data_IF_240087649371
#
_entry.id   IF_240087649371
#
_cell.length_a   1.000
_cell.length_b   1.000
_cell.length_c   1.000
_cell.angle_alpha   90.00
_cell.angle_beta   90.00
_cell.angle_gamma   90.00
#
_symmetry.space_group_name_H-M   'P 1'
#
loop_
_entity.id
_entity.type
_entity.pdbx_description
1 polymer ?
#
# COMPACT_ATOMS: atom_id res chain seq x y z
N UNK A 1 -21.28 -9.76 -3.29
CA UNK A 1 -20.77 -9.78 -1.54
C UNK A 1 -19.71 -8.34 -1.21
N UNK A 2 -20.23 -7.95 -0.14
CA UNK A 2 -19.31 -7.13 0.48
C UNK A 2 -18.30 -7.37 1.05
N UNK A 3 -17.30 -5.98 0.65
CA UNK A 3 -15.91 -6.52 1.53
C UNK A 3 -15.65 -6.87 2.90
N UNK A 4 -16.40 -6.40 3.78
CA UNK A 4 -16.64 -6.15 5.23
C UNK A 4 -17.27 -7.42 5.78
N UNK A 5 -18.00 -8.67 4.63
CA UNK A 5 -18.03 -9.94 5.15
C UNK A 5 -17.26 -11.01 4.53
N UNK A 6 -15.63 -10.69 4.34
CA UNK A 6 -14.88 -11.45 4.16
C UNK A 6 -13.08 -10.96 4.55
N UNK A 7 -13.24 -9.68 5.24
CA UNK A 7 -12.43 -9.16 5.40
C UNK A 7 -12.04 -8.33 6.81
N UNK A 8 -11.58 -8.52 7.56
CA UNK A 8 -11.34 -7.54 8.81
C UNK A 8 -10.22 -6.49 8.53
N UNK A 9 -10.94 -5.36 8.79
CA UNK A 9 -10.40 -3.89 8.15
C UNK A 9 -10.29 -3.31 9.37
N UNK A 10 -8.65 -2.91 10.26
CA UNK A 10 -8.62 -2.09 10.80
C UNK A 10 -7.64 -0.91 10.26
N UNK A 11 -7.91 0.49 10.88
CA UNK A 11 -6.61 1.67 10.59
C UNK A 11 -5.60 1.84 10.91
N UNK A 12 -4.87 2.11 10.99
CA UNK A 12 -3.43 2.97 11.99
C UNK A 12 -3.88 3.64 13.40
N UNK A 13 -2.89 4.31 13.88
CA UNK A 13 -2.85 4.97 14.51
C UNK A 13 -3.05 6.34 14.31
N UNK A 14 -3.63 7.21 15.06
CA UNK A 14 -4.25 8.93 15.01
C UNK A 14 -2.79 9.57 14.70
N UNK A 15 -2.67 10.25 14.04
CA UNK A 15 -1.21 10.96 14.26
C UNK A 15 -1.50 12.18 15.34
N UNK A 16 -2.37 12.54 15.74
CA UNK A 16 -2.74 13.08 16.94
C UNK A 16 -2.29 12.56 18.35
N UNK A 17 -2.35 11.10 18.49
CA UNK A 17 -2.18 10.56 19.15
C UNK A 17 -0.62 10.15 19.29
N UNK A 18 -0.09 10.19 18.23
CA UNK A 18 1.40 10.43 18.88
C UNK A 18 2.20 11.12 19.64
N UNK A 19 2.34 10.84 20.36
CA UNK A 19 3.17 11.29 21.87
C UNK A 19 4.72 10.95 21.26
N UNK A 20 5.57 11.92 20.80
CA UNK A 20 7.19 12.18 20.57
C UNK A 20 7.76 11.95 21.98
N UNK A 21 8.44 10.91 22.27
CA UNK A 21 9.27 10.83 23.46
C UNK A 21 10.96 11.58 23.29
N UNK A 22 11.04 12.62 24.05
CA UNK A 22 11.81 12.86 24.23
C UNK A 22 13.59 12.31 24.84
N UNK A 23 12.79 11.05 25.38
CA UNK A 23 13.83 9.88 26.11
C UNK A 23 14.70 9.07 25.44
N UNK A 24 15.62 9.46 25.78
CA UNK A 24 17.18 9.34 24.45
C UNK A 24 17.04 7.40 24.47
N UNK A 25 16.61 6.65 25.29
CA UNK A 25 16.19 4.91 25.32
C UNK A 25 14.84 5.11 24.80
N UNK A 26 13.77 5.84 24.23
CA UNK A 26 12.31 5.44 23.62
C UNK A 26 13.03 4.72 22.41
N UNK A 27 11.98 4.11 21.82
CA UNK A 27 12.01 3.02 20.76
C UNK A 27 11.72 4.36 19.27
N UNK A 28 12.63 3.97 18.63
CA UNK A 28 12.47 4.71 17.31
C UNK A 28 12.10 3.47 16.23
N UNK A 29 10.46 4.38 15.69
CA UNK A 29 10.03 3.96 14.32
C UNK A 29 10.23 4.52 13.39
N UNK A 30 9.99 4.12 12.36
CA UNK A 30 9.88 4.40 10.92
C UNK A 30 8.30 4.32 10.46
N UNK A 31 7.89 5.79 10.21
CA UNK A 31 6.51 5.46 10.03
C UNK A 31 6.46 4.94 8.09
N UNK A 32 5.36 4.07 7.57
CA UNK A 32 4.59 3.28 6.67
C UNK A 32 4.13 4.56 5.89
N UNK A 33 4.35 5.03 4.80
CA UNK A 33 3.57 6.45 3.91
C UNK A 33 3.10 6.30 2.81
N UNK A 34 3.04 6.95 1.66
CA UNK A 34 2.52 6.86 0.54
C UNK A 34 4.29 6.12 -0.13
N UNK A 35 5.53 6.64 -0.11
CA UNK A 35 6.49 5.96 -0.43
C UNK A 35 6.66 4.79 -0.40
N UNK A 36 6.91 4.06 0.90
CA UNK A 36 7.09 2.46 1.28
C UNK A 36 5.52 1.83 0.57
N UNK A 37 4.37 2.51 0.53
CA UNK A 37 3.32 1.82 -0.31
C UNK A 37 3.89 1.97 -1.93
N UNK A 38 3.82 2.30 -2.44
CA UNK A 38 4.58 2.49 -3.82
C UNK A 38 5.58 1.43 -3.84
N UNK A 39 6.77 1.64 -3.04
CA UNK A 39 7.83 0.86 -2.83
C UNK A 39 7.05 -0.96 -2.96
N UNK A 40 6.31 -1.01 -1.79
CA UNK A 40 5.63 -2.38 -2.24
C UNK A 40 4.51 -3.18 -3.20
N UNK A 41 3.64 -1.74 -3.82
CA UNK A 41 3.16 -1.86 -5.12
C UNK A 41 4.28 -2.42 -6.18
N UNK A 42 5.29 -1.48 -6.86
CA UNK A 42 6.05 -1.48 -7.75
C UNK A 42 7.06 -2.81 -7.91
N UNK A 43 7.46 -3.05 -5.90
CA UNK A 43 8.70 -3.91 -5.82
C UNK A 43 9.82 -3.30 -6.42
N UNK A 44 9.87 -2.33 -5.77
CA UNK A 44 11.18 -1.12 -6.16
C UNK A 44 11.68 -0.40 -5.23
N UNK A 45 12.57 -0.39 -4.84
CA UNK A 45 12.90 0.81 -3.60
C UNK A 45 13.43 2.17 -3.93
N UNK A 46 12.55 2.89 -3.56
CA UNK A 46 12.56 4.73 -3.74
C UNK A 46 13.63 5.12 -3.38
N UNK A 47 14.30 6.11 -3.85
CA UNK A 47 15.51 6.33 -3.43
C UNK A 47 15.34 6.61 -1.73
N UNK A 48 16.36 6.52 -1.21
CA UNK A 48 16.12 6.69 0.04
C UNK A 48 16.37 7.89 0.69
N UNK A 49 15.96 8.56 0.19
CA UNK A 49 15.44 9.80 0.98
C UNK A 49 14.61 9.56 1.94
N UNK A 50 14.83 10.45 3.24
CA UNK A 50 14.21 10.97 4.20
C UNK A 50 12.90 10.27 4.68
N UNK A 51 12.86 8.43 5.32
CA UNK A 51 12.26 8.36 5.74
C UNK A 51 11.50 8.46 6.86
N UNK A 52 10.48 9.12 7.52
CA UNK A 52 9.82 9.59 8.71
C UNK A 52 10.06 8.82 9.72
N UNK A 53 11.21 9.35 10.39
CA UNK A 53 11.07 8.40 12.14
C UNK A 53 10.76 9.26 12.80
N UNK A 54 9.84 8.24 14.39
CA UNK A 54 9.25 8.81 15.47
C UNK A 54 9.72 8.19 16.35
N UNK A 55 10.26 8.96 17.34
CA UNK A 55 10.63 8.47 18.56
C UNK A 55 9.30 8.14 20.09
N UNK A 56 8.87 7.39 20.32
CA UNK A 56 7.86 6.74 21.44
C UNK A 56 8.20 5.74 22.30
N UNK A 57 7.35 5.95 23.51
CA UNK A 57 7.82 4.94 24.25
C UNK A 57 7.39 3.26 24.43
N UNK A 58 6.00 3.77 23.30
CA UNK A 58 5.58 2.13 22.51
C UNK A 58 4.76 2.79 21.79
N UNK A 59 4.08 1.18 20.99
CA UNK A 59 3.66 1.24 19.73
C UNK A 59 2.17 -0.03 20.07
N UNK A 60 1.31 0.34 19.98
CA UNK A 60 0.50 -0.83 19.85
C UNK A 60 0.63 -1.51 18.60
N UNK A 61 0.03 -3.24 18.99
CA UNK A 61 0.48 -3.78 17.54
C UNK A 61 -0.49 -3.65 16.10
N UNK A 62 -1.19 -2.89 16.99
CA UNK A 62 -2.46 -2.80 15.78
C UNK A 62 -1.88 -1.39 14.61
N UNK A 63 -1.03 -0.77 14.88
CA UNK A 63 -0.04 0.28 13.62
C UNK A 63 1.06 -0.46 13.23
N UNK A 64 1.43 -1.31 13.80
CA UNK A 64 2.92 -1.90 13.32
C UNK A 64 2.58 -3.05 12.03
N UNK A 65 2.99 -2.79 10.58
CA UNK A 65 3.20 -3.08 9.54
C UNK A 65 3.83 -4.70 9.46
N UNK A 66 3.47 -5.51 9.11
CA UNK A 66 4.14 -6.64 9.03
C UNK A 66 4.15 -7.55 7.69
N UNK A 67 5.14 -7.95 7.72
CA UNK A 67 5.22 -8.41 6.00
C UNK A 67 4.13 -9.59 5.74
N UNK A 68 3.92 -9.26 4.57
CA UNK A 68 2.06 -9.80 3.52
C UNK A 68 1.08 -9.36 4.43
N UNK A 69 1.17 -8.22 5.32
CA UNK A 69 -0.16 -7.81 5.89
C UNK A 69 -0.74 -7.00 4.22
N UNK A 70 -2.15 -7.02 3.88
CA UNK A 70 -2.27 -6.10 2.76
C UNK A 70 -2.90 -4.89 3.60
N UNK A 71 -2.37 -3.96 2.83
CA UNK A 71 -2.99 -2.26 3.34
C UNK A 71 -3.30 -1.62 2.11
N UNK A 72 -4.32 -0.79 2.44
CA UNK A 72 -4.87 -0.16 1.81
C UNK A 72 -4.94 1.24 2.42
N UNK A 73 -4.59 2.37 1.48
CA UNK A 73 -4.02 4.01 1.49
C UNK A 73 -5.65 4.75 1.29
N UNK A 74 -5.92 5.32 2.47
CA UNK A 74 -7.09 6.16 2.07
C UNK A 74 -6.78 7.47 2.02
N UNK A 75 -5.47 7.49 0.82
CA UNK A 75 -5.04 8.43 0.80
C UNK A 75 -5.09 8.28 -1.07
N UNK A 76 -4.63 7.83 -1.85
CA UNK A 76 -4.69 7.02 -2.80
C UNK A 76 -5.46 5.96 -3.65
N UNK A 77 -6.08 5.22 -2.58
CA UNK A 77 -7.27 4.45 -2.78
C UNK A 77 -6.42 2.92 -3.51
N UNK A 78 -5.36 2.89 -3.70
CA UNK A 78 -4.50 1.95 -4.05
C UNK A 78 -4.04 1.02 -3.00
N UNK A 79 -4.00 -0.42 -2.95
CA UNK A 79 -3.80 -1.88 -1.63
C UNK A 79 -2.42 -2.08 -2.71
N UNK A 80 -1.40 -2.70 -1.56
CA UNK A 80 -0.26 -3.24 -1.86
C UNK A 80 -0.30 -4.45 -0.56
N UNK A 81 0.36 -5.31 -0.81
CA UNK A 81 1.34 -6.45 0.09
C UNK A 81 2.54 -5.76 0.83
N UNK A 82 2.20 -5.60 2.19
CA UNK A 82 4.16 -5.27 2.79
C UNK A 82 4.91 -6.21 2.26
N UNK A 83 6.15 -5.64 2.26
CA UNK A 83 6.98 -6.82 1.77
C UNK A 83 8.17 -6.64 3.03
N UNK A 84 9.35 -7.74 3.07
CA UNK A 84 9.85 -7.47 4.17
C UNK A 84 10.75 -6.33 4.85
N UNK A 85 10.64 -5.33 3.82
CA UNK A 85 11.97 -4.45 3.97
C UNK A 85 10.87 -3.55 4.90
N UNK A 86 9.39 -3.50 5.07
CA UNK A 86 9.03 -2.38 5.59
C UNK A 86 7.79 -3.06 6.93
N UNK A 87 8.39 -4.59 7.18
CA UNK A 87 8.28 -5.11 8.58
C UNK A 87 8.54 -4.26 9.69
N UNK A 88 7.96 -4.18 10.52
CA UNK A 88 8.18 -3.12 11.97
C UNK A 88 7.77 -1.57 11.68
N UNK A 89 7.29 -1.01 10.37
CA UNK A 89 6.79 0.47 10.59
C UNK A 89 5.46 0.31 10.41
N UNK A 90 5.42 2.07 11.26
CA UNK A 90 3.98 2.04 11.60
C UNK A 90 3.36 3.23 10.69
N UNK A 91 2.53 2.66 10.77
CA UNK A 91 1.26 2.92 9.63
C UNK A 91 0.13 3.59 11.11
N UNK A 92 -0.43 4.83 10.13
CA UNK A 92 -1.34 5.48 10.38
C UNK A 92 -3.01 5.65 10.17
N UNK A 93 -3.70 6.41 10.74
CA UNK A 93 -4.74 6.26 10.23
C UNK A 93 -5.39 6.75 8.68
N UNK A 94 -4.67 6.85 8.05
CA UNK A 94 -4.35 7.06 6.05
C UNK A 94 -4.08 5.56 5.37
N UNK A 95 -3.72 4.81 6.48
CA UNK A 95 -3.91 3.26 5.99
C UNK A 95 -4.98 2.10 6.73
N UNK A 96 -5.56 1.33 6.11
CA UNK A 96 -6.58 0.60 7.09
C UNK A 96 -5.26 -0.99 6.45
N UNK A 97 -5.49 -2.01 7.46
CA UNK A 97 -4.92 -3.30 7.25
C UNK A 97 -6.07 -4.33 7.30
N UNK A 98 -6.19 -4.87 6.14
CA UNK A 98 -7.29 -5.72 5.48
C UNK A 98 -6.89 -7.38 5.78
N UNK A 99 -7.31 -7.80 7.12
CA UNK A 99 -7.04 -9.46 7.33
C UNK A 99 -8.35 -10.02 6.78
N UNK A 100 -7.99 -10.99 5.78
CA UNK A 100 -8.77 -11.94 5.15
C UNK A 100 -9.41 -12.88 6.31
N UNK A 101 -10.94 -13.15 6.35
CA UNK A 101 -11.61 -13.81 7.56
C UNK A 101 -11.74 -15.20 7.04
N UNK A 102 -11.28 -15.57 6.00
CA UNK A 102 -11.69 -17.05 5.82
C UNK A 102 -9.92 -17.25 4.58
N UNK A 103 -9.57 -18.54 4.63
CA UNK A 103 -8.58 -19.23 3.93
C UNK A 103 -8.42 -18.79 2.19
N UNK A 104 -9.99 -18.97 1.89
CA UNK A 104 -10.96 -18.67 0.35
C UNK A 104 -10.37 -17.34 -0.20
N UNK A 105 -9.86 -16.46 0.64
CA UNK A 105 -9.23 -15.18 -0.08
C UNK A 105 -8.23 -15.05 0.21
N UNK A 106 -7.41 -14.26 -1.63
CA UNK A 106 -6.39 -14.24 -1.37
C UNK A 106 -6.00 -13.28 -1.53
N UNK A 107 -4.44 -12.16 -0.46
CA UNK A 107 -3.89 -11.11 -0.03
C UNK A 107 -4.09 -10.59 -1.51
N UNK A 108 -3.02 -10.77 -2.02
CA UNK A 108 -2.91 -10.72 -3.64
C UNK A 108 -3.80 -10.01 -4.64
N UNK A 109 -4.29 -11.01 -4.78
CA UNK A 109 -5.65 -10.80 -5.67
C UNK A 109 -6.45 -9.84 -5.45
N UNK A 110 -6.97 -9.47 -3.83
CA UNK A 110 -7.14 -8.81 -3.38
C UNK A 110 -7.18 -6.80 -3.75
N UNK A 111 -5.47 -6.85 -3.65
CA UNK A 111 -5.23 -5.34 -4.14
C UNK A 111 -5.44 -5.58 -5.27
N UNK A 112 -5.15 -6.71 -6.34
CA UNK A 112 -5.17 -6.33 -7.87
C UNK A 112 -6.90 -6.13 -7.95
N UNK A 113 -8.14 -6.23 -7.34
CA UNK A 113 -9.38 -6.21 -7.44
C UNK A 113 -9.03 -5.15 -7.42
N UNK A 114 -8.78 -4.22 -5.70
CA UNK A 114 -9.35 -2.77 -5.97
C UNK A 114 -8.44 -2.03 -6.72
N UNK A 115 -7.39 -2.21 -7.31
CA UNK A 115 -6.13 -1.37 -7.91
C UNK A 115 -6.98 -1.71 -9.49
N UNK A 116 -7.56 -2.28 -10.39
CA UNK A 116 -7.58 -2.46 -11.14
C UNK A 116 -9.25 -3.05 -12.08
N UNK A 117 -9.82 -3.81 -10.89
CA UNK A 117 -11.10 -3.71 -11.35
C UNK A 117 -12.10 -2.48 -11.72
N UNK A 118 -12.26 -3.04 -12.95
CA UNK A 118 -13.32 -1.30 -13.69
C UNK A 118 -14.92 -1.14 -12.35
N UNK A 119 -15.03 -2.32 -11.96
CA UNK A 119 -16.42 -2.08 -11.17
C UNK A 119 -16.52 -1.87 -9.95
N UNK A 120 -15.26 -2.13 -9.60
CA UNK A 120 -14.62 -1.60 -7.77
C UNK A 120 -14.12 -0.21 -8.28
N UNK A 121 -13.25 0.42 -9.17
CA UNK A 121 -13.00 1.50 -9.37
C UNK A 121 -14.28 2.32 -9.36
N UNK A 122 -15.53 2.36 -10.25
CA UNK A 122 -16.72 2.56 -10.29
C UNK A 122 -17.20 2.72 -9.06
N UNK A 123 -17.42 1.81 -8.04
CA UNK A 123 -18.21 2.45 -6.84
C UNK A 123 -17.76 3.11 -5.99
N UNK A 124 -15.72 3.29 -6.17
CA UNK A 124 -15.08 4.08 -5.74
C UNK A 124 -15.15 5.75 -5.67
N UNK A 125 -15.45 5.70 -6.90
CA UNK A 125 -16.02 6.88 -8.15
C UNK A 125 -17.25 7.65 -7.70
N UNK A 126 -18.14 6.62 -7.82
CA UNK A 126 -19.53 6.72 -7.37
C UNK A 126 -19.52 7.71 -5.56
N UNK A 127 -19.14 6.88 -4.24
CA UNK A 127 -18.75 7.79 -3.34
C UNK A 127 -17.80 8.59 -3.00
N UNK A 128 -17.03 8.86 -4.26
CA UNK A 128 -16.19 10.07 -4.06
C UNK A 128 -17.04 11.79 -4.60
N UNK A 129 -18.22 11.11 -5.07
CA UNK A 129 -18.73 12.63 -6.45
C UNK A 129 -19.10 13.08 -4.63
N UNK A 130 -19.02 14.75 -4.88
CA UNK A 130 -19.74 15.65 -4.11
C UNK A 130 -18.81 16.13 -2.68
N UNK A 131 -17.57 15.30 -2.68
CA UNK A 131 -16.53 15.56 -1.51
C UNK A 131 -15.63 16.80 -2.47
N UNK A 132 -14.93 18.12 -1.70
CA UNK A 132 -14.12 18.96 -2.18
C UNK A 132 -12.80 18.14 -2.04
N UNK A 133 -12.63 16.96 -0.99
CA UNK A 133 -10.95 16.14 -0.93
C UNK A 133 -11.41 14.63 -1.26
N UNK A 134 -10.53 14.46 -1.94
CA UNK A 134 -10.88 12.90 -2.43
C UNK A 134 -10.27 12.20 -1.10
N UNK A 135 -11.30 11.57 -0.39
CA UNK A 135 -10.58 10.48 0.59
C UNK A 135 -11.42 9.16 0.79
N UNK A 136 -10.80 8.26 0.30
CA UNK A 136 -11.06 7.09 0.23
C UNK A 136 -11.66 6.79 1.85
N UNK A 137 -12.81 6.96 2.11
CA UNK A 137 -12.96 6.41 4.21
C UNK A 137 -12.39 4.63 3.89
N UNK A 138 -12.57 4.31 5.51
CA UNK A 138 -12.38 2.89 5.58
C UNK A 138 -13.95 2.71 5.44
N UNK A 139 -15.08 3.49 5.81
CA UNK A 139 -16.61 3.09 5.26
C UNK A 139 -16.86 2.66 4.02
N UNK A 140 -16.28 3.41 2.99
CA UNK A 140 -16.83 2.88 1.89
C UNK A 140 -15.79 2.03 1.37
N UNK A 141 -14.80 1.66 1.81
CA UNK A 141 -13.95 0.66 1.44
C UNK A 141 -14.29 -0.91 1.81
N UNK A 142 -15.62 -0.88 2.98
CA UNK A 142 -16.20 -1.68 3.95
C UNK A 142 -17.45 -2.35 3.09
N UNK A 143 -18.27 -1.38 2.07
CA UNK A 143 -19.19 -1.39 1.55
C UNK A 143 -18.91 -1.43 0.21
N UNK A 144 -17.93 -1.69 -0.17
CA UNK A 144 -17.47 -2.09 -1.94
C UNK A 144 -18.01 -3.55 -2.12
N UNK A 145 -18.76 -3.64 -3.26
CA UNK A 145 -19.20 -5.18 -3.42
C UNK A 145 -17.70 -5.17 -4.46
N UNK A 146 -17.63 -6.81 -4.44
CA UNK A 146 -16.72 -7.38 -4.86
C UNK A 146 -17.45 -8.34 -5.87
N UNK A 147 -17.31 -8.59 -7.23
CA UNK A 147 -17.74 -9.94 -8.44
C UNK A 147 -17.77 -11.45 -7.66
N UNK A 148 -18.33 -11.67 -8.49
CA UNK A 148 -18.00 -13.73 -7.74
C UNK A 148 -15.79 -13.99 -7.69
N UNK A 149 -15.72 -14.64 -6.81
CA UNK A 149 -14.40 -14.61 -6.76
C UNK A 149 -14.41 -15.94 -7.35
N UNK A 150 -12.74 -15.93 -7.85
CA UNK A 150 -12.69 -17.46 -8.70
C UNK A 150 -12.29 -18.69 -7.23
N UNK A 151 -12.03 -19.35 -7.54
CA UNK A 151 -11.15 -20.87 -6.87
C UNK A 151 -9.46 -20.21 -6.39
N UNK A 152 -9.40 -20.55 -5.53
CA UNK A 152 -8.52 -19.54 -4.30
C UNK A 152 -7.11 -20.07 -5.32
N UNK A 153 -6.65 -21.05 -5.94
CA UNK A 153 -5.54 -21.23 -6.83
C UNK A 153 -5.31 -20.25 -8.01
N UNK A 154 -6.76 -20.22 -8.28
CA UNK A 154 -6.83 -18.81 -9.46
C UNK A 154 -6.55 -17.37 -9.04
N UNK A 155 -7.18 -17.40 -7.72
CA UNK A 155 -6.84 -15.68 -7.17
C UNK A 155 -4.97 -15.67 -6.95
N UNK A 156 -4.72 -16.67 -6.12
CA UNK A 156 -3.58 -16.84 -6.16
C UNK A 156 -2.65 -16.44 -7.74
N UNK A 157 -2.82 -17.08 -8.57
CA UNK A 157 -1.79 -17.06 -10.04
C UNK A 157 -2.14 -15.78 -10.70
N UNK A 158 -3.69 -15.38 -9.99
CA UNK A 158 -3.63 -13.34 -10.80
C UNK A 158 -2.85 -12.65 -9.97
N UNK A 159 -2.98 -12.83 -8.49
CA UNK A 159 -2.45 -12.03 -7.58
C UNK A 159 -0.98 -12.12 -8.06
N UNK A 160 -0.60 -12.73 -8.15
CA UNK A 160 1.25 -13.30 -8.40
C UNK A 160 1.57 -12.78 -9.60
N UNK A 161 0.42 -12.91 -11.18
CA UNK A 161 1.12 -12.29 -12.26
C UNK A 161 0.86 -10.83 -12.21
N UNK A 162 -0.05 -10.10 -11.67
CA UNK A 162 -0.34 -8.90 -11.51
C UNK A 162 0.87 -7.67 -10.75
N UNK A 163 1.41 -8.62 -9.35
CA UNK A 163 2.28 -7.86 -8.77
C UNK A 163 3.68 -8.54 -9.64
N UNK A 164 3.97 -9.18 -10.48
CA UNK A 164 5.17 -9.43 -11.15
C UNK A 164 5.21 -8.60 -12.72
N UNK A 165 3.76 -8.05 -12.77
CA UNK A 165 3.50 -7.13 -14.65
C UNK A 165 4.06 -5.69 -13.90
N UNK A 166 3.80 -5.45 -12.40
CA UNK A 166 3.97 -4.32 -12.15
C UNK A 166 5.45 -4.01 -11.73
N UNK A 167 5.72 -4.72 -11.28
CA UNK A 167 7.52 -4.88 -10.96
C UNK A 167 8.40 -4.82 -12.51
N UNK A 168 8.07 -5.70 -13.50
CA UNK A 168 8.14 -5.54 -15.04
C UNK A 168 8.17 -4.16 -15.51
N UNK A 169 6.96 -3.54 -15.29
CA UNK A 169 6.59 -2.26 -16.02
C UNK A 169 7.64 -1.25 -15.07
N UNK A 170 7.75 -1.28 -13.58
CA UNK A 170 8.82 -0.62 -13.08
C UNK A 170 10.20 -0.37 -13.34
N UNK A 171 10.68 -1.79 -13.55
CA UNK A 171 11.88 -2.29 -13.90
C UNK A 171 12.36 -1.71 -15.26
N UNK A 172 11.49 -1.74 -16.30
CA UNK A 172 11.46 -1.57 -17.81
C UNK A 172 11.24 0.33 -17.19
N UNK A 173 10.77 0.89 -17.11
CA UNK A 173 10.59 2.43 -16.87
C UNK A 173 12.28 3.00 -16.34
N UNK A 174 12.71 2.08 -15.48
CA UNK A 174 13.97 2.70 -14.94
C UNK A 174 15.04 2.27 -15.25
N UNK A 175 14.80 1.63 -16.61
CA UNK A 175 16.03 1.15 -17.87
C UNK A 175 15.41 2.28 -18.65
N UNK A 176 14.73 2.79 -19.07
CA UNK A 176 14.11 3.89 -19.90
C UNK A 176 15.19 4.92 -20.06
N UNK A 177 15.03 5.28 -18.10
CA UNK A 177 15.11 6.28 -17.34
C UNK A 177 17.01 6.81 -17.38
N UNK A 178 17.14 5.98 -16.77
CA UNK A 178 18.63 5.39 -16.79
C UNK A 178 19.66 5.68 -18.31
N UNK A 179 19.29 4.63 -19.50
CA UNK A 179 19.38 4.65 -20.82
C UNK A 179 19.30 6.13 -21.14
N UNK A 180 18.39 7.06 -20.74
CA UNK A 180 18.58 8.01 -21.19
C UNK A 180 19.30 9.27 -20.77
N UNK A 181 19.54 9.12 -19.34
CA UNK A 181 20.06 9.79 -18.79
C UNK A 181 21.88 9.93 -19.20
N UNK A 182 22.46 8.52 -19.37
CA UNK A 182 23.04 8.31 -19.73
C UNK A 182 23.74 8.60 -21.30
N UNK A 183 22.82 8.87 -21.91
CA UNK A 183 22.73 9.19 -23.64
C UNK A 183 23.67 10.93 -22.86
N UNK A 184 22.62 11.70 -22.18
CA UNK A 184 22.71 12.73 -22.20
C UNK A 184 24.13 13.27 -21.80
N UNK A 185 24.44 12.45 -20.97
CA UNK A 185 25.50 12.40 -20.26
C UNK A 185 26.92 12.28 -20.80
N UNK A 186 26.56 11.56 -21.76
CA UNK A 186 27.94 11.04 -23.38
C UNK A 186 27.77 11.92 -24.10
N UNK A 187 26.17 13.05 -24.34
CA UNK A 187 26.56 13.96 -25.40
C UNK A 187 27.19 15.49 -24.48
N UNK A 188 26.58 15.48 -22.97
CA UNK A 188 27.69 16.58 -22.60
C UNK A 188 29.28 16.47 -21.84
N UNK A 189 29.59 15.25 -22.40
CA UNK A 189 31.35 14.67 -21.91
C UNK A 189 32.31 15.16 -23.39
N UNK A 190 30.93 15.77 -24.25
CA UNK A 190 31.94 15.81 -25.36
C UNK A 190 31.98 17.31 -26.49
N UNK A 191 31.86 17.73 -25.36
CA UNK A 191 31.80 19.49 -25.48
C UNK A 191 33.27 19.87 -24.43
#
# INVERSE_FOLDING_TARGET
MYIQNIFHSNTGISQYRIEESNRSDAKVYTLYGQNELYEDLYGVPGAMSDRKQIRVDGMGPGAIAKEGDLLFSTISGEATIVSAEHDGYVFTQNYARMEPMSRLVDRKYMAYLINENQSIKRQFKQNLQGSQVIRYSLKILKEIVLPELPPIEIQRMIGDIYFKQLLLRSLRQRVAENTYRLSIAMLQGVE
#
